data_IF_104144965179
#
_entry.id   IF_104144965179
#
_cell.length_a   1.000
_cell.length_b   1.000
_cell.length_c   1.000
_cell.angle_alpha   90.00
_cell.angle_beta   90.00
_cell.angle_gamma   90.00
#
_symmetry.space_group_name_H-M   'P 1'
#
loop_
_entity.id
_entity.type
_entity.pdbx_description
1 polymer ?
#
# COMPACT_ATOMS: atom_id res chain seq x y z
N UNK A 1 5.20 -22.19 22.74
CA UNK A 1 4.97 -22.10 22.58
C UNK A 1 4.76 -21.46 21.99
N UNK A 2 5.06 -21.58 21.70
CA UNK A 2 4.76 -20.96 20.80
C UNK A 2 4.51 -20.94 19.68
N UNK A 3 4.53 -20.81 19.61
CA UNK A 3 4.13 -20.32 19.16
C UNK A 3 3.70 -19.69 18.34
N UNK A 4 4.02 -18.84 17.95
CA UNK A 4 3.25 -18.43 17.64
C UNK A 4 3.52 -17.63 16.88
N UNK A 5 3.51 -17.15 16.43
CA UNK A 5 3.78 -16.85 15.58
C UNK A 5 3.44 -16.60 14.40
N UNK A 6 2.33 -17.60 13.62
CA UNK A 6 1.96 -17.17 11.99
C UNK A 6 1.49 -15.78 12.00
N UNK A 7 0.76 -15.48 13.38
CA UNK A 7 -0.38 -14.59 12.97
C UNK A 7 1.04 -13.17 12.82
N UNK A 8 1.95 -13.04 13.08
CA UNK A 8 2.92 -12.23 13.36
C UNK A 8 3.46 -11.67 11.75
N UNK A 9 3.56 -12.99 11.00
CA UNK A 9 3.89 -13.24 9.65
C UNK A 9 2.84 -12.45 8.65
N UNK A 10 2.28 -12.43 9.35
CA UNK A 10 0.92 -11.75 8.13
C UNK A 10 1.10 -10.15 8.42
N UNK A 11 1.14 -9.78 9.45
CA UNK A 11 1.80 -8.10 9.80
C UNK A 11 2.68 -7.54 8.96
N UNK A 12 3.23 -8.50 8.09
CA UNK A 12 4.80 -7.33 7.63
C UNK A 12 4.24 -6.92 6.83
N UNK A 13 4.88 -5.30 6.74
CA UNK A 13 5.07 -4.62 5.62
C UNK A 13 5.58 -4.58 4.19
N UNK A 14 4.77 -4.57 3.29
CA UNK A 14 6.40 -4.84 1.84
C UNK A 14 5.39 -3.92 1.03
N UNK A 15 6.24 -3.30 0.08
CA UNK A 15 5.59 -2.97 -1.29
C UNK A 15 4.62 -3.64 -2.03
N UNK A 16 3.29 -2.84 -2.35
CA UNK A 16 2.55 -3.21 -2.46
C UNK A 16 1.70 -2.76 -3.99
N UNK A 17 1.13 -2.94 -4.96
CA UNK A 17 0.83 -2.02 -5.74
C UNK A 17 -0.91 -3.00 -5.43
N UNK A 18 -1.43 -1.15 -4.84
CA UNK A 18 -3.23 -1.35 -4.49
C UNK A 18 -3.66 -0.38 -5.86
N UNK A 19 -5.19 -1.22 -6.21
CA UNK A 19 -6.03 -0.54 -7.21
C UNK A 19 -7.31 -1.25 -6.66
N UNK A 20 -7.65 0.32 -6.55
CA UNK A 20 -9.02 0.41 -5.91
C UNK A 20 -10.00 0.62 -6.63
N UNK A 21 -11.23 0.63 -6.45
CA UNK A 21 -12.81 0.02 -7.00
C UNK A 21 -12.79 1.69 -8.00
N UNK A 22 -12.07 2.55 -7.93
CA UNK A 22 -12.67 3.38 -7.97
C UNK A 22 -11.11 3.58 -9.78
N UNK A 23 -10.67 2.70 -9.66
CA UNK A 23 -9.63 2.82 -10.66
C UNK A 23 -8.32 3.33 -10.41
N UNK A 24 -8.38 4.35 -8.96
CA UNK A 24 -7.12 4.26 -8.48
C UNK A 24 -5.75 3.62 -8.27
N UNK A 25 -4.64 3.46 -8.94
CA UNK A 25 -4.10 2.91 -8.62
C UNK A 25 -2.57 3.52 -7.73
N UNK A 26 -2.35 2.96 -6.69
CA UNK A 26 -1.43 3.35 -5.58
C UNK A 26 -0.28 2.23 -5.35
N UNK A 27 0.82 2.84 -5.00
CA UNK A 27 2.11 1.93 -4.67
C UNK A 27 2.19 2.39 -3.47
N UNK A 28 3.10 1.43 -2.55
CA UNK A 28 3.30 1.94 -1.12
C UNK A 28 3.29 0.81 -0.45
N UNK A 29 3.93 1.29 1.25
CA UNK A 29 4.52 -0.14 2.05
C UNK A 29 3.32 -0.36 2.87
N UNK A 30 2.82 -1.59 2.64
CA UNK A 30 1.38 -2.01 2.95
C UNK A 30 1.58 -3.04 4.31
N UNK A 31 0.41 -3.33 4.90
CA UNK A 31 0.36 -4.23 5.99
C UNK A 31 -1.14 -5.01 5.37
N UNK A 32 -1.38 -5.77 5.34
CA UNK A 32 -2.67 -6.24 5.37
C UNK A 32 -2.90 -6.22 6.91
N UNK A 33 -4.43 -5.99 6.91
CA UNK A 33 -5.10 -6.30 8.82
C UNK A 33 -6.10 -7.92 8.66
N UNK A 34 -6.34 -8.28 9.85
CA UNK A 34 -7.18 -9.44 9.99
C UNK A 34 -8.56 -8.49 10.20
N UNK A 35 -8.64 -7.40 10.50
CA UNK A 35 -10.00 -7.01 10.59
C UNK A 35 -10.06 -5.08 10.16
N UNK A 36 -11.31 -5.05 9.94
CA UNK A 36 -11.79 -3.34 9.35
C UNK A 36 -10.87 -2.51 10.33
N UNK A 37 -10.04 -1.65 9.53
CA UNK A 37 -9.98 -0.97 8.26
C UNK A 37 -8.67 -2.27 7.99
N UNK A 38 -8.61 -2.67 7.08
CA UNK A 38 -7.97 -4.07 6.43
C UNK A 38 -6.44 -4.03 5.87
N UNK A 39 -6.47 -2.52 5.52
CA UNK A 39 -5.00 -2.39 5.23
C UNK A 39 -4.28 -0.82 5.82
N UNK A 40 -3.34 -1.19 5.91
CA UNK A 40 -2.70 -0.35 6.65
C UNK A 40 -1.30 0.35 5.38
N UNK A 41 -1.45 1.19 5.09
CA UNK A 41 -0.59 1.64 3.70
C UNK A 41 0.33 2.93 4.68
N UNK A 42 1.87 2.99 4.34
CA UNK A 42 2.67 3.99 5.17
C UNK A 42 2.88 4.72 3.43
N UNK A 43 3.57 6.30 3.42
CA UNK A 43 3.80 7.21 2.14
C UNK A 43 3.38 6.27 1.16
N UNK A 44 1.92 6.14 1.05
CA UNK A 44 0.61 6.07 -0.46
C UNK A 44 1.49 6.80 -1.18
N UNK A 45 1.57 6.69 -2.80
CA UNK A 45 1.42 7.26 -3.82
C UNK A 45 1.06 6.55 -4.84
N UNK A 46 0.35 7.62 -5.85
CA UNK A 46 -0.99 7.58 -6.47
C UNK A 46 0.17 7.63 -7.79
N UNK A 47 -0.27 6.21 -8.94
CA UNK A 47 0.12 6.75 -9.96
C UNK A 47 -0.49 7.45 -11.23
N UNK A 48 0.03 7.70 -11.14
CA UNK A 48 -0.46 8.85 -12.56
C UNK A 48 -0.42 8.34 -14.09
N UNK A 49 -0.99 8.32 -14.92
CA UNK A 49 -1.27 8.26 -16.32
C UNK A 49 0.25 7.96 -17.18
N UNK A 50 0.67 9.16 -16.76
CA UNK A 50 2.58 8.84 -17.46
C UNK A 50 3.40 8.13 -16.87
N UNK A 51 2.85 7.52 -15.68
CA UNK A 51 3.90 6.68 -14.90
C UNK A 51 4.45 7.22 -13.53
N UNK A 52 4.27 8.53 -13.30
CA UNK A 52 5.15 9.33 -11.98
C UNK A 52 4.01 9.02 -10.79
N UNK A 53 5.18 9.58 -9.84
CA UNK A 53 3.99 9.22 -8.61
C UNK A 53 3.50 10.38 -7.82
N UNK A 54 3.13 10.70 -7.20
CA UNK A 54 2.62 11.92 -6.36
C UNK A 54 2.00 11.13 -5.10
N UNK A 55 2.57 12.01 -4.16
CA UNK A 55 1.41 11.65 -2.77
C UNK A 55 0.18 11.16 -2.90
N UNK A 56 -0.61 10.16 -1.98
CA UNK A 56 -1.73 10.22 -1.71
C UNK A 56 -2.22 10.00 -0.33
N UNK A 57 -3.72 9.94 -0.21
CA UNK A 57 -4.47 11.11 -0.40
C UNK A 57 -3.87 12.59 -0.87
N UNK A 58 -4.24 13.69 -1.38
CA UNK A 58 -4.08 14.71 -1.58
C UNK A 58 -4.63 15.52 -0.42
N UNK A 59 -3.65 16.91 -0.24
CA UNK A 59 -4.23 17.82 1.21
C UNK A 59 -4.30 17.31 2.34
N UNK A 60 -3.04 16.63 2.78
CA UNK A 60 -3.20 15.51 3.85
C UNK A 60 -1.68 15.82 3.92
N UNK A 61 -0.90 15.36 5.22
CA UNK A 61 0.66 15.52 5.35
C UNK A 61 0.77 14.02 6.12
N UNK A 62 -0.21 12.96 6.36
CA UNK A 62 -0.69 12.21 7.15
C UNK A 62 0.03 11.22 5.85
N UNK A 63 1.12 10.29 7.02
CA UNK A 63 1.91 9.63 6.01
C UNK A 63 1.30 8.11 5.98
N UNK A 64 0.35 7.98 7.09
CA UNK A 64 -0.32 6.85 7.21
C UNK A 64 -1.54 6.40 7.16
N UNK A 65 -1.89 5.73 6.20
CA UNK A 65 -3.42 5.96 5.44
C UNK A 65 -4.42 4.47 5.94
N UNK A 66 -5.13 4.24 6.06
CA UNK A 66 -5.79 2.76 6.19
C UNK A 66 -7.05 2.87 5.25
N UNK A 67 -7.39 1.81 4.65
CA UNK A 67 -8.23 1.36 3.57
C UNK A 67 -9.22 0.68 4.10
N UNK A 68 -10.47 0.52 3.76
CA UNK A 68 -11.62 -0.60 4.72
C UNK A 68 -11.05 -1.48 2.72
N UNK A 69 -11.43 -2.94 3.09
CA UNK A 69 -11.58 -3.90 2.31
C UNK A 69 -12.68 -3.35 0.96
N UNK A 70 -13.73 -2.79 1.09
CA UNK A 70 -14.75 -2.57 -0.10
C UNK A 70 -14.33 -1.73 -0.79
N UNK A 71 -12.93 -0.77 -0.46
CA UNK A 71 -12.85 0.07 -1.79
C UNK A 71 -11.69 -0.74 -2.39
N UNK A 72 -11.40 -1.48 -2.38
CA UNK A 72 -10.27 -2.15 -2.61
C UNK A 72 -10.53 -3.38 -3.84
N UNK A 73 -10.21 -2.90 -4.93
CA UNK A 73 -10.10 -4.37 -5.94
C UNK A 73 -9.31 -5.18 -6.10
N UNK A 74 -8.07 -4.79 -5.91
CA UNK A 74 -6.74 -6.29 -5.73
C UNK A 74 -5.82 -5.42 -5.40
N UNK A 75 -4.97 -6.42 -4.69
CA UNK A 75 -3.57 -6.32 -3.67
C UNK A 75 -2.65 -6.81 -4.88
N UNK A 76 -1.58 -6.31 -5.48
CA UNK A 76 -0.27 -7.62 -6.19
C UNK A 76 0.58 -6.74 -5.86
N UNK A 77 1.88 -7.60 -6.12
CA UNK A 77 3.53 -7.01 -6.20
C UNK A 77 3.52 -6.66 -7.51
N UNK A 78 4.15 -5.36 -7.02
CA UNK A 78 4.59 -4.45 -8.12
C UNK A 78 5.79 -5.10 -8.74
N UNK A 79 6.20 -4.42 -10.31
CA UNK A 79 7.31 -4.59 -11.04
C UNK A 79 8.58 -3.93 -10.23
N UNK A 80 9.65 -4.77 -10.37
CA UNK A 80 10.97 -4.13 -10.11
C UNK A 80 11.07 -2.52 -10.17
N UNK A 81 10.70 -2.34 -11.42
CA UNK A 81 11.08 -0.94 -11.88
C UNK A 81 9.83 -0.12 -10.98
N UNK A 82 8.58 -0.44 -10.82
CA UNK A 82 7.99 0.28 -10.31
C UNK A 82 8.31 0.26 -8.80
N UNK A 83 8.62 -0.73 -8.04
CA UNK A 83 9.55 -0.52 -6.73
C UNK A 83 10.28 0.57 -6.12
N UNK A 84 11.40 0.52 -7.84
CA UNK A 84 12.40 1.29 -7.89
C UNK A 84 12.37 3.06 -7.59
N UNK A 85 11.04 3.10 -8.65
CA UNK A 85 10.52 4.09 -8.45
C UNK A 85 10.14 4.55 -7.01
N UNK A 86 9.08 3.80 -6.23
CA UNK A 86 8.50 4.09 -5.00
C UNK A 86 9.65 4.26 -4.23
N UNK A 87 10.79 3.57 -4.26
CA UNK A 87 12.15 3.53 -3.23
C UNK A 87 12.63 5.23 -3.06
N UNK A 88 12.95 5.55 -4.21
CA UNK A 88 13.62 6.78 -4.98
C UNK A 88 12.54 8.32 -4.35
N UNK A 89 12.00 7.86 -4.13
CA UNK A 89 10.74 9.04 -3.95
C UNK A 89 10.30 9.09 -2.67
N UNK A 90 10.53 8.16 -2.40
CA UNK A 90 10.46 8.00 -0.46
C UNK A 90 11.62 7.92 0.58
N UNK A 91 12.53 8.15 -0.21
CA UNK A 91 13.81 7.98 0.36
C UNK A 91 13.88 9.42 1.40
#
# INVERSE_FOLDING_TARGET
MGQRRPTQIRNIMQIALIILKSGIELVTMAEQLEEEPSCHMQDPYMIKEDGTLEPWPRYTTDTDVLLYSETIATIVTPTAELKKKYETVTK
#
